data_IF_027749960691
#
_entry.id   IF_027749960691
#
_cell.length_a   1.000
_cell.length_b   1.000
_cell.length_c   1.000
_cell.angle_alpha   90.00
_cell.angle_beta   90.00
_cell.angle_gamma   90.00
#
_symmetry.space_group_name_H-M   'P 1'
#
loop_
_entity.id
_entity.type
_entity.pdbx_description
1 polymer ?
#
# COMPACT_ATOMS: atom_id res chain seq x y z
N UNK A 1 -2.56 -41.78 33.70
CA UNK A 1 -3.43 -41.66 32.65
C UNK A 1 -4.72 -41.92 33.21
N UNK A 2 -5.66 -41.28 32.42
CA UNK A 2 -7.30 -41.16 32.59
C UNK A 2 -7.68 -42.26 31.81
N UNK A 3 -9.28 -42.10 31.35
CA UNK A 3 -9.99 -43.18 30.23
C UNK A 3 -9.84 -41.86 28.96
N UNK A 4 -9.62 -40.35 29.02
CA UNK A 4 -9.89 -40.06 28.02
C UNK A 4 -8.40 -39.72 27.51
N UNK A 5 -6.98 -40.12 28.39
CA UNK A 5 -6.32 -39.94 27.44
C UNK A 5 -6.06 -41.41 26.90
N UNK A 6 -6.83 -42.46 27.26
CA UNK A 6 -6.66 -43.88 26.49
C UNK A 6 -7.40 -43.14 25.19
N UNK A 7 -8.43 -42.92 25.21
CA UNK A 7 -9.37 -42.58 23.77
C UNK A 7 -8.55 -41.69 22.70
N UNK A 8 -7.61 -40.73 23.03
CA UNK A 8 -6.38 -40.05 22.19
C UNK A 8 -5.32 -41.09 21.74
N UNK A 9 -5.05 -41.85 22.88
CA UNK A 9 -3.59 -42.42 22.35
C UNK A 9 -4.09 -43.85 21.47
N UNK A 10 -5.42 -44.69 21.28
CA UNK A 10 -5.78 -45.48 21.22
C UNK A 10 -5.38 -46.28 19.53
N UNK A 11 -5.07 -45.17 18.68
CA UNK A 11 -5.01 -45.70 17.48
C UNK A 11 -3.58 -45.48 17.30
N UNK A 12 -2.73 -44.42 18.30
CA UNK A 12 -1.10 -44.91 18.03
C UNK A 12 -0.58 -46.39 18.42
N UNK A 13 -1.55 -46.80 19.77
CA UNK A 13 -1.28 -47.96 20.44
C UNK A 13 -1.49 -49.27 19.05
N UNK A 14 -2.50 -49.20 18.55
CA UNK A 14 -2.90 -50.27 17.78
C UNK A 14 -2.02 -49.75 16.77
N UNK A 15 -1.05 -48.90 15.98
CA UNK A 15 -0.38 -48.83 14.78
C UNK A 15 1.11 -49.15 15.17
N UNK A 16 1.40 -49.27 16.62
CA UNK A 16 2.69 -49.37 17.36
C UNK A 16 3.66 -48.19 17.60
N UNK A 17 2.79 -46.79 17.53
CA UNK A 17 3.87 -45.96 17.62
C UNK A 17 4.26 -45.38 18.74
N UNK A 18 3.61 -45.66 19.38
CA UNK A 18 3.61 -45.09 21.29
C UNK A 18 5.07 -45.70 21.44
N UNK A 19 5.28 -44.06 22.34
CA UNK A 19 6.92 -44.76 22.97
C UNK A 19 6.63 -45.86 23.64
N UNK A 20 7.60 -46.80 24.08
CA UNK A 20 7.45 -48.09 25.12
C UNK A 20 7.04 -47.58 26.49
N UNK A 21 7.30 -46.32 27.19
CA UNK A 21 7.19 -46.01 28.52
C UNK A 21 5.46 -45.77 28.44
N UNK A 22 5.15 -45.14 27.50
CA UNK A 22 3.65 -44.80 27.91
C UNK A 22 2.96 -45.49 27.13
N UNK A 23 3.18 -46.88 26.42
CA UNK A 23 2.46 -48.00 26.16
C UNK A 23 2.18 -48.62 27.51
N UNK A 24 3.06 -48.70 28.13
CA UNK A 24 3.49 -49.59 29.57
C UNK A 24 2.45 -48.82 30.62
N UNK A 25 2.25 -47.64 30.36
CA UNK A 25 1.31 -47.11 31.35
C UNK A 25 -0.42 -47.11 30.99
N UNK A 26 -0.45 -47.49 29.28
CA UNK A 26 -1.90 -47.69 28.87
C UNK A 26 -1.97 -49.10 28.68
N UNK A 27 -1.15 -50.18 28.87
CA UNK A 27 -1.51 -51.60 29.04
C UNK A 27 -1.48 -51.80 30.76
N UNK A 28 -0.88 -50.65 31.72
CA UNK A 28 -1.40 -50.74 33.09
C UNK A 28 -3.23 -50.30 33.76
N UNK A 29 -3.59 -49.70 32.67
CA UNK A 29 -4.45 -48.46 32.52
C UNK A 29 -6.05 -49.71 31.88
N UNK A 30 -5.35 -50.37 31.02
CA UNK A 30 -6.04 -51.75 30.21
C UNK A 30 -6.11 -52.64 31.20
N UNK A 31 -5.63 -52.92 31.83
CA UNK A 31 -5.60 -53.92 33.12
C UNK A 31 -6.70 -53.36 34.12
N UNK A 32 -6.77 -52.34 34.56
CA UNK A 32 -7.61 -51.95 35.76
C UNK A 32 -8.98 -51.45 34.87
N UNK A 33 -9.01 -51.34 34.12
CA UNK A 33 -10.43 -50.90 33.29
C UNK A 33 -10.87 -51.45 32.31
N UNK A 34 -12.06 -52.09 32.52
CA UNK A 34 -12.85 -52.84 31.73
C UNK A 34 -13.23 -52.07 30.26
N UNK A 35 -13.90 -51.17 30.92
CA UNK A 35 -14.74 -50.47 29.38
C UNK A 35 -13.43 -50.12 28.65
N UNK A 36 -11.81 -49.36 29.05
CA UNK A 36 -11.09 -48.95 27.82
C UNK A 36 -10.26 -50.57 27.53
N UNK A 37 -10.29 -51.66 28.09
CA UNK A 37 -10.01 -52.86 27.95
C UNK A 37 -11.10 -53.55 26.29
N UNK A 38 -12.33 -52.86 26.87
CA UNK A 38 -13.22 -53.55 25.62
C UNK A 38 -13.14 -52.60 24.59
N UNK A 39 -12.79 -51.38 24.31
CA UNK A 39 -12.52 -50.36 23.17
C UNK A 39 -11.43 -50.99 22.80
N UNK A 40 -10.05 -51.26 23.26
CA UNK A 40 -9.24 -51.50 22.58
C UNK A 40 -9.41 -52.80 21.60
N UNK A 41 -9.84 -53.76 22.36
CA UNK A 41 -10.14 -55.33 21.21
C UNK A 41 -11.25 -54.83 20.44
N UNK A 42 -11.82 -54.02 20.81
CA UNK A 42 -13.29 -53.49 19.20
C UNK A 42 -12.42 -52.78 18.69
N UNK A 43 -11.78 -52.10 19.15
CA UNK A 43 -10.90 -51.17 17.89
C UNK A 43 -9.89 -52.05 16.82
N UNK A 44 -9.04 -53.00 17.70
CA UNK A 44 -8.00 -54.18 17.00
C UNK A 44 -8.96 -55.21 15.94
N UNK A 45 -10.00 -55.53 16.52
CA UNK A 45 -11.10 -56.04 15.47
C UNK A 45 -11.54 -55.33 14.00
N UNK A 46 -11.64 -54.17 14.37
CA UNK A 46 -11.94 -53.17 13.11
C UNK A 46 -10.84 -53.05 12.57
N UNK A 47 -9.78 -52.36 12.69
CA UNK A 47 -8.07 -52.83 12.07
C UNK A 47 -8.12 -53.84 11.28
N UNK A 48 -8.19 -55.09 11.85
CA UNK A 48 -8.19 -57.00 11.42
C UNK A 48 -9.35 -57.06 10.28
N UNK A 49 -10.24 -56.54 10.59
CA UNK A 49 -11.07 -56.29 9.41
C UNK A 49 -11.07 -55.63 8.35
N UNK A 50 -10.84 -54.90 8.77
CA UNK A 50 -10.31 -53.93 7.60
C UNK A 50 -9.06 -54.81 6.49
N UNK A 51 -7.93 -54.87 7.32
CA UNK A 51 -6.51 -55.14 6.62
C UNK A 51 -7.07 -56.66 5.97
N UNK A 52 -8.33 -57.46 5.91
CA UNK A 52 -8.64 -58.39 4.81
C UNK A 52 -9.26 -57.93 3.71
N UNK A 53 -9.55 -56.41 3.34
CA UNK A 53 -10.53 -56.05 2.64
C UNK A 53 -9.21 -56.11 1.23
N UNK A 54 -9.49 -56.91 0.14
CA UNK A 54 -8.80 -57.19 -1.20
C UNK A 54 -7.94 -55.99 -1.30
N UNK A 55 -6.51 -56.76 -1.41
CA UNK A 55 -5.10 -55.16 -2.04
C UNK A 55 -5.17 -55.03 -2.80
N UNK A 56 -5.61 -53.76 -3.30
CA UNK A 56 -6.07 -53.06 -4.62
C UNK A 56 -4.55 -52.42 -5.49
N UNK A 57 -4.22 -53.16 -6.51
CA UNK A 57 -3.19 -52.77 -7.46
C UNK A 57 -2.87 -51.35 -7.53
N UNK A 58 -1.72 -50.15 -7.10
CA UNK A 58 -2.31 -49.02 -7.45
C UNK A 58 -1.97 -48.87 -8.62
N UNK A 59 -2.55 -48.23 -9.66
CA UNK A 59 -2.45 -47.34 -10.77
C UNK A 59 -1.59 -47.51 -11.23
N UNK A 60 -0.40 -47.73 -12.55
CA UNK A 60 1.13 -47.58 -12.16
C UNK A 60 1.48 -45.97 -12.91
N UNK A 61 0.30 -45.31 -13.14
CA UNK A 61 0.39 -43.82 -13.10
C UNK A 61 0.93 -42.94 -12.05
N UNK A 62 -0.27 -43.82 -10.47
CA UNK A 62 0.14 -42.96 -9.34
C UNK A 62 1.77 -42.89 -8.85
N UNK A 63 2.72 -44.01 -8.82
CA UNK A 63 4.14 -44.10 -8.68
C UNK A 63 4.84 -42.92 -9.64
N UNK A 64 4.73 -42.92 -10.92
CA UNK A 64 5.05 -41.85 -11.83
C UNK A 64 4.14 -40.09 -10.86
N UNK A 65 3.18 -40.46 -10.51
CA UNK A 65 2.33 -39.07 -10.21
C UNK A 65 3.06 -38.82 -8.89
N UNK A 66 3.69 -39.25 -7.65
CA UNK A 66 4.15 -39.23 -6.32
C UNK A 66 5.48 -39.02 -6.64
N UNK A 67 6.14 -39.46 -7.69
CA UNK A 67 7.56 -39.40 -7.55
C UNK A 67 7.85 -37.83 -7.85
N UNK A 68 6.89 -37.35 -9.18
CA UNK A 68 7.38 -36.12 -10.04
C UNK A 68 6.04 -34.99 -10.05
N UNK A 69 5.34 -35.40 -9.43
CA UNK A 69 4.10 -34.67 -9.01
C UNK A 69 3.83 -34.03 -7.91
N UNK A 70 4.81 -34.82 -6.68
CA UNK A 70 4.63 -34.65 -5.39
C UNK A 70 4.28 -33.26 -4.76
N UNK A 71 3.04 -32.83 -4.20
CA UNK A 71 2.54 -31.64 -3.85
C UNK A 71 3.80 -30.61 -2.92
N UNK A 72 4.67 -31.27 -2.12
CA UNK A 72 5.06 -31.49 -1.25
C UNK A 72 6.80 -30.93 -1.60
N UNK A 73 7.27 -31.11 -3.01
CA UNK A 73 8.11 -30.98 -3.78
C UNK A 73 7.97 -29.65 -4.35
N UNK A 74 6.51 -29.32 -5.12
CA UNK A 74 6.42 -28.06 -5.24
C UNK A 74 6.45 -26.97 -4.37
N UNK A 75 5.93 -27.31 -3.16
CA UNK A 75 6.53 -26.37 -2.37
C UNK A 75 7.30 -25.40 -2.08
N UNK A 76 8.55 -26.03 -2.35
CA UNK A 76 10.05 -25.50 -2.24
C UNK A 76 10.62 -24.77 -3.56
N UNK A 77 9.41 -25.05 -4.63
CA UNK A 77 9.56 -24.49 -5.81
C UNK A 77 8.91 -23.34 -6.41
N UNK A 78 8.09 -22.42 -5.44
CA UNK A 78 7.05 -21.28 -5.70
C UNK A 78 8.88 -20.40 -4.96
N UNK A 79 9.46 -19.65 -6.17
CA UNK A 79 10.27 -18.63 -5.89
C UNK A 79 10.22 -17.56 -5.29
N UNK A 80 11.07 -17.39 -4.52
CA UNK A 80 10.28 -16.31 -3.14
C UNK A 80 10.16 -14.94 -4.15
N UNK A 81 10.64 -14.82 -5.15
CA UNK A 81 10.25 -13.75 -6.05
C UNK A 81 8.41 -13.88 -6.71
N UNK A 82 8.35 -14.62 -6.72
CA UNK A 82 7.00 -15.17 -7.32
C UNK A 82 5.82 -15.30 -6.06
N UNK A 83 6.24 -15.53 -5.03
CA UNK A 83 5.42 -15.06 -3.73
C UNK A 83 4.99 -13.71 -3.15
N UNK A 84 6.28 -13.10 -3.37
CA UNK A 84 6.65 -11.60 -2.90
C UNK A 84 5.60 -10.75 -4.36
N UNK A 85 5.89 -11.22 -5.37
CA UNK A 85 5.15 -10.58 -5.94
C UNK A 85 4.04 -10.09 -6.19
N UNK A 86 3.26 -11.81 -6.18
CA UNK A 86 1.89 -12.02 -5.92
C UNK A 86 1.60 -11.25 -4.75
N UNK A 87 2.16 -11.10 -3.72
CA UNK A 87 1.57 -10.73 -2.39
C UNK A 87 1.90 -9.47 -2.79
N UNK A 88 2.83 -8.64 -3.13
CA UNK A 88 2.20 -7.05 -3.59
C UNK A 88 0.95 -6.94 -5.05
N UNK A 89 0.86 -7.69 -5.96
CA UNK A 89 -0.06 -7.50 -6.73
C UNK A 89 -1.26 -8.09 -6.08
N UNK A 90 -1.55 -8.89 -5.61
CA UNK A 90 -2.78 -9.29 -5.21
C UNK A 90 -4.11 -8.32 -4.37
N UNK A 91 -3.66 -7.47 -3.44
CA UNK A 91 -4.20 -5.99 -3.61
C UNK A 91 -4.54 -5.16 -4.79
N UNK A 92 -3.99 -5.00 -6.00
CA UNK A 92 -3.74 -4.23 -6.96
C UNK A 92 -4.73 -5.18 -7.92
N UNK A 93 -5.23 -6.47 -7.84
CA UNK A 93 -5.92 -7.26 -8.89
C UNK A 93 -6.75 -7.50 -8.03
N UNK A 94 -7.04 -7.01 -7.52
CA UNK A 94 -8.91 -7.20 -6.74
C UNK A 94 -9.80 -6.67 -7.59
N UNK A 95 -10.94 -7.15 -8.01
CA UNK A 95 -11.75 -6.16 -9.25
C UNK A 95 -12.28 -4.50 -8.69
N UNK A 96 -12.56 -4.22 -7.20
CA UNK A 96 -12.42 -2.91 -6.91
C UNK A 96 -12.10 -2.12 -7.16
N UNK A 97 -10.59 -2.31 -7.25
CA UNK A 97 -9.38 -1.27 -7.60
C UNK A 97 -8.94 -0.92 -9.02
N UNK A 98 -9.55 -1.95 -9.73
CA UNK A 98 -8.91 -1.73 -11.47
C UNK A 98 -9.71 -0.46 -12.09
N UNK A 99 -11.20 -0.60 -11.83
CA UNK A 99 -12.54 0.80 -12.05
C UNK A 99 -11.56 2.17 -11.70
N UNK A 100 -11.25 2.78 -10.48
CA UNK A 100 -10.27 3.39 -10.52
C UNK A 100 -8.96 3.83 -10.49
N UNK A 101 -7.88 2.97 -10.78
CA UNK A 101 -7.03 2.81 -11.59
C UNK A 101 -6.64 3.22 -13.01
N UNK A 102 -8.10 2.74 -13.68
CA UNK A 102 -8.38 2.94 -14.63
C UNK A 102 -9.16 4.19 -15.19
N UNK A 103 -9.47 4.92 -14.22
CA UNK A 103 -10.28 6.70 -14.22
C UNK A 103 -9.06 7.46 -14.00
N UNK A 104 -8.27 7.15 -12.96
CA UNK A 104 -6.98 7.98 -13.10
C UNK A 104 -5.70 8.28 -13.67
N UNK A 105 -5.83 7.11 -14.57
CA UNK A 105 -5.14 7.31 -15.86
C UNK A 105 -5.63 7.83 -17.00
N UNK A 106 -6.86 7.36 -17.36
CA UNK A 106 -7.64 8.36 -17.86
C UNK A 106 -7.81 9.66 -17.98
N UNK A 107 -8.02 10.08 -16.77
CA UNK A 107 -7.75 11.56 -16.13
C UNK A 107 -6.61 12.62 -16.92
N UNK A 108 -5.48 11.41 -15.92
CA UNK A 108 -4.49 12.16 -16.06
C UNK A 108 -3.90 12.13 -17.54
N UNK A 109 -4.45 10.85 -18.66
CA UNK A 109 -3.58 11.07 -19.86
C UNK A 109 -5.32 12.28 -20.77
N UNK A 110 -6.09 12.31 -20.46
CA UNK A 110 -7.12 13.66 -20.61
C UNK A 110 -6.21 14.43 -20.31
N UNK A 111 -5.97 15.38 -19.06
CA UNK A 111 -5.29 16.49 -18.83
C UNK A 111 -3.97 16.65 -19.79
N UNK A 112 -3.12 15.83 -19.37
CA UNK A 112 -1.48 15.69 -20.38
C UNK A 112 -2.21 15.94 -22.20
N UNK A 113 -3.06 15.81 -22.51
CA UNK A 113 -3.71 15.86 -23.91
C UNK A 113 -4.54 16.66 -24.17
N UNK A 114 -4.55 17.71 -22.67
CA UNK A 114 -5.35 19.39 -22.48
C UNK A 114 -4.15 20.17 -22.69
N UNK A 115 -3.02 19.39 -22.24
CA UNK A 115 -2.15 20.90 -21.40
C UNK A 115 -0.99 20.71 -22.41
N UNK A 116 -0.72 19.45 -23.20
CA UNK A 116 0.34 19.84 -24.79
C UNK A 116 -0.11 19.51 -25.75
N UNK A 117 0.17 20.52 -26.68
CA UNK A 117 -0.42 20.10 -27.75
C UNK A 117 0.26 19.07 -28.66
N UNK A 118 -0.87 18.32 -28.60
CA UNK A 118 -0.51 17.18 -29.96
C UNK A 118 0.06 17.71 -31.23
N UNK A 119 0.87 17.58 -31.75
CA UNK A 119 2.04 17.81 -32.81
C UNK A 119 1.70 16.20 -33.20
N UNK A 120 1.22 15.81 -34.17
CA UNK A 120 2.18 14.56 -34.49
C UNK A 120 2.93 14.02 -34.08
N UNK A 121 2.84 13.03 -33.55
CA UNK A 121 4.06 12.29 -32.20
C UNK A 121 4.38 11.49 -34.26
N UNK A 122 5.47 12.27 -35.20
CA UNK A 122 6.40 11.24 -35.76
C UNK A 122 6.75 10.49 -35.26
N UNK A 123 6.71 8.71 -36.05
CA UNK A 123 7.79 7.92 -35.51
C UNK A 123 9.41 8.40 -35.13
N UNK A 124 9.50 9.69 -35.86
CA UNK A 124 11.02 9.57 -36.07
C UNK A 124 11.24 10.58 -34.58
N UNK A 125 10.07 11.01 -33.99
CA UNK A 125 10.20 11.60 -32.19
C UNK A 125 10.15 10.88 -31.10
N UNK A 126 10.30 9.49 -31.13
CA UNK A 126 10.23 8.65 -30.15
C UNK A 126 11.97 7.79 -30.30
N UNK A 127 12.85 8.96 -30.55
CA UNK A 127 14.30 8.64 -30.44
C UNK A 127 14.42 9.26 -28.99
N UNK A 128 14.68 8.49 -27.95
CA UNK A 128 15.22 8.58 -26.58
C UNK A 128 15.64 9.93 -26.28
N UNK A 129 17.22 9.99 -27.22
CA UNK A 129 17.89 10.84 -27.15
C UNK A 129 17.39 12.58 -26.68
N UNK A 130 16.45 12.44 -27.69
CA UNK A 130 15.85 14.01 -28.26
C UNK A 130 14.88 14.58 -26.97
N UNK A 131 14.18 13.53 -26.29
CA UNK A 131 13.00 13.48 -25.40
C UNK A 131 14.12 13.75 -24.00
N UNK A 132 15.11 13.17 -23.71
CA UNK A 132 16.37 13.21 -22.61
C UNK A 132 16.54 14.63 -23.02
N UNK A 133 17.41 15.45 -23.87
CA UNK A 133 18.50 16.33 -23.96
C UNK A 133 16.37 17.74 -24.12
N UNK A 134 15.42 17.58 -24.22
CA UNK A 134 14.58 18.81 -24.21
C UNK A 134 14.14 18.72 -22.93
N UNK A 135 14.36 17.42 -21.84
CA UNK A 135 13.47 17.22 -20.57
C UNK A 135 14.45 18.07 -19.63
N UNK A 136 16.19 17.31 -19.97
CA UNK A 136 17.38 17.98 -19.81
C UNK A 136 17.25 19.51 -19.36
N UNK A 137 17.21 20.22 -20.86
CA UNK A 137 17.00 21.69 -20.72
C UNK A 137 15.73 22.38 -20.34
N UNK A 138 14.77 21.93 -19.69
CA UNK A 138 14.13 22.04 -19.03
C UNK A 138 14.04 21.57 -17.54
N UNK A 139 14.34 20.62 -17.27
CA UNK A 139 14.85 20.34 -15.63
C UNK A 139 15.72 21.53 -15.36
N UNK A 140 17.18 21.72 -16.05
CA UNK A 140 17.98 22.78 -15.52
C UNK A 140 17.55 24.30 -15.52
N UNK A 141 16.67 24.79 -16.40
CA UNK A 141 16.16 25.72 -16.28
C UNK A 141 15.24 25.90 -15.17
N UNK A 142 14.07 25.24 -14.65
CA UNK A 142 13.58 24.70 -13.68
C UNK A 142 14.27 25.14 -11.98
N UNK A 143 15.43 24.20 -12.33
CA UNK A 143 16.15 24.16 -11.05
C UNK A 143 17.13 25.42 -10.71
N UNK A 144 17.37 26.05 -11.84
CA UNK A 144 18.13 27.80 -11.74
C UNK A 144 16.94 28.40 -11.35
N UNK A 145 15.24 27.85 -11.20
CA UNK A 145 14.36 29.01 -10.77
C UNK A 145 14.70 28.96 -9.18
N UNK A 146 14.91 27.85 -8.64
CA UNK A 146 14.81 27.33 -7.47
C UNK A 146 15.86 28.01 -6.59
N UNK A 147 16.77 27.49 -7.21
CA UNK A 147 18.13 27.88 -6.68
C UNK A 147 18.11 29.31 -6.01
N UNK A 148 17.77 30.37 -7.48
CA UNK A 148 17.46 31.88 -7.05
C UNK A 148 16.63 32.35 -6.13
N UNK A 149 15.43 31.32 -6.52
CA UNK A 149 14.52 31.37 -5.19
C UNK A 149 15.03 31.53 -3.53
N UNK A 150 15.82 29.98 -3.28
CA UNK A 150 16.80 30.07 -2.08
C UNK A 150 17.82 31.15 -1.53
N UNK A 151 18.58 31.73 -2.56
CA UNK A 151 19.44 32.97 -2.89
C UNK A 151 18.55 34.39 -2.41
N UNK A 152 17.33 34.76 -2.51
CA UNK A 152 17.14 35.30 -2.45
C UNK A 152 16.29 35.66 -1.03
N UNK A 153 15.83 34.25 -0.96
CA UNK A 153 15.49 34.12 0.86
C UNK A 153 16.10 34.12 1.46
N UNK A 154 18.02 33.90 1.73
CA UNK A 154 18.99 34.27 2.31
C UNK A 154 19.12 35.62 2.57
N UNK A 155 19.01 36.27 1.31
CA UNK A 155 19.40 37.83 1.30
C UNK A 155 18.62 38.69 2.03
N UNK A 156 16.99 38.09 1.92
CA UNK A 156 16.10 39.23 2.99
C UNK A 156 16.20 38.70 4.56
N UNK A 157 17.00 37.36 4.71
CA UNK A 157 17.20 37.27 5.97
C UNK A 157 18.81 37.95 6.24
N UNK A 158 19.99 38.30 5.50
CA UNK A 158 20.72 38.89 5.93
C UNK A 158 20.57 40.18 5.89
N UNK A 159 19.48 40.89 5.37
CA UNK A 159 19.58 42.11 5.59
C UNK A 159 18.10 42.56 6.41
N UNK A 160 17.28 41.60 7.44
CA UNK A 160 16.83 41.87 8.41
C UNK A 160 17.79 41.73 9.64
N UNK A 161 18.68 40.48 9.44
CA UNK A 161 20.01 40.37 10.78
C UNK A 161 20.50 42.32 10.87
N UNK A 162 20.73 42.64 9.59
CA UNK A 162 22.00 43.78 9.90
C UNK A 162 20.96 45.26 10.19
N UNK A 163 19.60 44.78 9.53
CA UNK A 163 18.88 46.02 10.32
C UNK A 163 18.34 46.42 11.91
N UNK A 164 18.88 44.87 12.18
CA UNK A 164 18.06 44.75 13.73
C UNK A 164 19.40 44.99 14.43
N UNK A 165 20.66 44.53 14.20
CA UNK A 165 21.78 44.82 14.71
C UNK A 165 22.00 46.52 15.09
N UNK A 166 21.77 47.29 13.49
CA UNK A 166 21.63 48.79 13.75
C UNK A 166 20.68 49.57 15.05
N UNK A 167 19.73 48.91 14.87
CA UNK A 167 18.77 49.34 15.79
C UNK A 167 19.12 48.68 17.04
N UNK A 168 20.22 47.89 17.64
CA UNK A 168 19.81 47.67 18.47
C UNK A 168 21.67 48.53 19.49
N UNK A 169 22.57 49.01 18.44
CA UNK A 169 23.28 49.91 18.02
C UNK A 169 22.82 51.07 18.85
N UNK A 170 22.02 51.89 18.21
CA UNK A 170 21.36 53.21 17.94
C UNK A 170 20.37 53.26 19.78
N UNK A 171 19.91 51.85 20.01
CA UNK A 171 19.27 52.17 21.44
C UNK A 171 20.54 51.57 22.57
N UNK A 172 21.54 51.43 22.44
CA UNK A 172 22.52 51.03 23.76
C UNK A 172 23.59 52.55 23.18
N UNK A 173 23.62 53.08 22.60
CA UNK A 173 24.06 54.67 21.97
C UNK A 173 23.64 55.65 22.39
N UNK A 174 22.22 55.47 22.85
CA UNK A 174 21.58 56.43 23.09
C UNK A 174 21.75 57.23 24.53
N UNK A 175 22.15 58.65 25.00
CA UNK A 175 22.37 58.49 26.61
C UNK A 175 21.36 58.53 27.23
N UNK A 176 21.56 58.35 28.37
CA UNK A 176 20.11 57.74 29.42
C UNK A 176 19.26 58.63 29.94
N UNK A 177 19.11 59.76 29.12
CA UNK A 177 17.88 61.45 29.56
C UNK A 177 16.76 60.79 28.70
N UNK A 178 17.05 60.28 27.62
CA UNK A 178 15.92 60.13 26.48
C UNK A 178 14.76 59.21 26.78
N UNK A 179 14.94 58.90 27.49
CA UNK A 179 14.50 57.13 28.05
C UNK A 179 12.78 57.36 28.27
N UNK A 180 12.03 58.16 28.66
CA UNK A 180 11.39 58.64 29.13
C UNK A 180 10.02 59.69 27.60
N UNK A 181 9.19 58.98 26.96
CA UNK A 181 7.95 59.41 26.36
C UNK A 181 7.69 58.72 25.17
N UNK A 182 7.07 57.69 25.24
CA UNK A 182 5.83 57.27 24.00
C UNK A 182 4.93 56.57 24.23
N UNK A 183 3.82 56.97 24.35
CA UNK A 183 2.46 55.87 24.53
C UNK A 183 2.19 54.83 23.44
N UNK A 184 1.20 53.82 24.03
CA UNK A 184 1.03 52.58 22.60
C UNK A 184 -0.39 53.10 21.50
N UNK A 185 -0.06 53.09 20.73
CA UNK A 185 -0.99 52.98 19.66
C UNK A 185 -1.57 51.75 18.69
N UNK A 186 -2.79 51.13 18.99
CA UNK A 186 -3.69 50.44 18.76
C UNK A 186 -3.54 50.14 17.41
N UNK A 187 -3.32 48.86 16.73
CA UNK A 187 -4.22 48.21 15.67
C UNK A 187 -4.25 48.78 14.43
N UNK A 188 -3.89 48.24 13.61
CA UNK A 188 -3.86 48.18 12.03
C UNK A 188 -3.05 46.75 11.49
N UNK A 189 -3.75 45.71 11.41
CA UNK A 189 -3.19 44.94 10.66
C UNK A 189 -4.18 44.50 9.75
N UNK A 190 -3.88 45.08 8.48
CA UNK A 190 -4.24 44.61 6.96
C UNK A 190 -2.74 44.07 6.37
N UNK A 191 -2.70 43.22 6.41
CA UNK A 191 -2.34 42.59 5.54
C UNK A 191 -2.91 42.66 3.85
N UNK A 192 -2.59 42.80 2.83
CA UNK A 192 -3.27 42.45 1.73
C UNK A 192 -2.88 41.25 1.21
N UNK A 193 -3.61 40.02 1.21
CA UNK A 193 -3.60 38.39 1.12
C UNK A 193 -4.20 38.71 -0.73
N UNK A 194 -2.95 38.77 -1.43
CA UNK A 194 -2.92 38.25 -2.95
C UNK A 194 -3.93 36.79 -2.87
N UNK A 195 -4.87 36.60 -3.57
CA UNK A 195 -4.97 35.18 -3.33
C UNK A 195 -4.12 34.41 -4.90
N UNK A 196 -4.20 33.16 -4.55
CA UNK A 196 -3.62 31.97 -5.83
C UNK A 196 -4.78 31.78 -7.08
N UNK A 197 -4.35 31.72 -7.97
CA UNK A 197 -5.08 31.64 -9.10
C UNK A 197 -6.16 30.16 -9.16
N UNK A 198 -7.62 30.72 -9.13
CA UNK A 198 -8.27 29.27 -9.52
C UNK A 198 -8.89 29.63 -11.49
N UNK A 199 -9.22 28.42 -11.15
CA UNK A 199 -9.01 28.11 -13.17
C UNK A 199 -10.81 27.84 -13.04
N UNK A 200 -11.36 28.47 -13.54
CA UNK A 200 -12.49 28.72 -14.10
C UNK A 200 -13.44 28.03 -13.86
N UNK A 201 -14.84 27.92 -13.37
CA UNK A 201 -16.36 27.72 -12.99
C UNK A 201 -17.44 28.43 -13.38
N UNK A 202 -18.65 27.88 -14.58
CA UNK A 202 -19.30 28.63 -14.94
C UNK A 202 -20.84 28.74 -14.14
N UNK A 203 -21.50 29.93 -15.24
CA UNK A 203 -22.78 30.50 -15.24
C UNK A 203 -23.45 30.61 -13.69
N UNK A 204 -24.84 31.19 -13.59
CA UNK A 204 -25.72 31.27 -15.06
C UNK A 204 -26.31 32.14 -15.04
N UNK A 205 -27.22 32.61 -16.08
CA UNK A 205 -28.51 33.31 -16.42
C UNK A 205 -28.92 34.94 -16.25
N UNK A 206 -29.35 35.20 -17.11
CA UNK A 206 -30.03 36.43 -17.54
C UNK A 206 -30.62 36.44 -18.69
N UNK A 207 -32.44 36.76 -18.48
CA UNK A 207 -33.25 36.69 -19.40
C UNK A 207 -33.31 37.15 -20.45
N UNK A 208 -33.87 37.25 -21.73
CA UNK A 208 -34.09 38.59 -22.68
C UNK A 208 -35.37 39.17 -21.82
N UNK A 209 -35.34 41.01 -22.18
CA UNK A 209 -36.34 41.80 -21.81
C UNK A 209 -36.90 42.08 -23.37
N UNK A 210 -38.55 41.63 -23.53
CA UNK A 210 -39.63 41.62 -24.31
C UNK A 210 -39.23 43.13 -24.64
N UNK A 211 -39.54 43.51 -26.08
CA UNK A 211 -41.14 44.80 -26.21
C UNK A 211 -41.35 44.47 -27.51
N UNK A 212 -42.32 44.41 -27.89
CA UNK A 212 -43.89 44.49 -29.11
C UNK A 212 -43.74 45.32 -29.72
N UNK A 213 -43.81 45.41 -31.11
CA UNK A 213 -44.98 46.19 -32.03
C UNK A 213 -44.85 46.33 -33.34
N UNK A 214 -46.06 46.23 -34.50
CA UNK A 214 -45.99 46.27 -35.71
C UNK A 214 -46.26 45.51 -36.59
N UNK A 215 -47.96 45.09 -36.42
CA UNK A 215 -48.60 44.71 -37.38
C UNK A 215 -49.69 46.25 -37.89
N UNK A 216 -50.35 45.80 -39.18
CA UNK A 216 -51.14 45.43 -40.18
C UNK A 216 -50.96 45.10 -41.54
N UNK A 217 -50.86 44.58 -42.59
CA UNK A 217 -51.77 44.44 -43.30
C UNK A 217 -50.67 44.06 -44.55
#
# INVERSE_FOLDING_TARGET
MNCADVEILICDYLDGTLAPARKAELERHLAECPACAELARDSAAAVAFMERAAEVEPPPELVTRILFDAPWSKVKARSKVRVWVSAILSPILQPKYAMGMAMTILSISMLAKFVAPVRPLQPADLQPARIWAGLEDRAVRAWGRSVKFYENLKFVYQIQTTLRDWQQQDEDQRPANDRKTVPPNTDDRKLPVNPAPVPGATAPGGAPLSNPSGDPH
#
